data_IF_349021577337
#
_entry.id   IF_349021577337
#
_cell.length_a   1.000
_cell.length_b   1.000
_cell.length_c   1.000
_cell.angle_alpha   90.00
_cell.angle_beta   90.00
_cell.angle_gamma   90.00
#
_symmetry.space_group_name_H-M   'P 1'
#
loop_
_entity.id
_entity.type
_entity.pdbx_description
1 polymer ?
#
# COMPACT_ATOMS: atom_id res chain seq x y z
N UNK A 1 34.07 -61.86 -17.19
CA UNK A 1 32.74 -61.77 -15.90
C UNK A 1 32.13 -60.15 -16.11
N UNK A 2 32.00 -59.70 -17.03
CA UNK A 2 31.87 -58.37 -17.31
C UNK A 2 30.49 -57.82 -17.96
N UNK A 3 29.55 -58.26 -17.06
CA UNK A 3 27.99 -58.24 -18.32
C UNK A 3 26.46 -58.20 -17.41
N UNK A 4 26.53 -57.78 -15.60
CA UNK A 4 25.47 -57.62 -15.00
C UNK A 4 25.70 -55.93 -14.80
N UNK A 5 27.04 -55.42 -14.53
CA UNK A 5 27.13 -53.93 -14.09
C UNK A 5 26.46 -52.70 -15.44
N UNK A 6 26.89 -53.17 -16.62
CA UNK A 6 26.27 -52.26 -17.30
C UNK A 6 24.91 -52.70 -17.52
N UNK A 7 24.02 -53.47 -17.55
CA UNK A 7 22.96 -53.01 -17.92
C UNK A 7 21.48 -52.26 -17.09
N UNK A 8 22.44 -51.97 -15.50
CA UNK A 8 21.62 -51.14 -14.83
C UNK A 8 22.31 -49.27 -14.89
N UNK A 9 23.42 -49.98 -15.86
CA UNK A 9 23.41 -48.24 -15.62
C UNK A 9 23.84 -47.61 -16.64
N UNK A 10 22.90 -48.01 -17.62
CA UNK A 10 22.11 -47.33 -18.91
C UNK A 10 20.46 -46.39 -18.50
N UNK A 11 20.10 -47.53 -18.14
CA UNK A 11 18.85 -47.49 -17.76
C UNK A 11 18.73 -46.27 -16.12
N UNK A 12 19.85 -46.14 -15.84
CA UNK A 12 20.06 -45.18 -14.78
C UNK A 12 20.57 -43.74 -15.15
N UNK A 13 21.40 -43.82 -16.45
CA UNK A 13 21.92 -42.18 -17.09
C UNK A 13 20.92 -41.76 -17.77
N UNK A 14 19.61 -42.78 -18.38
CA UNK A 14 18.66 -42.45 -19.13
C UNK A 14 18.06 -41.48 -18.19
N UNK A 15 18.01 -42.20 -17.08
CA UNK A 15 16.36 -41.68 -16.17
C UNK A 15 16.92 -40.42 -15.29
N UNK A 16 18.35 -40.47 -15.10
CA UNK A 16 19.30 -38.75 -14.64
C UNK A 16 18.67 -37.60 -15.67
N UNK A 17 19.30 -38.02 -17.24
CA UNK A 17 19.08 -37.25 -18.02
C UNK A 17 17.58 -37.08 -18.41
N UNK A 18 17.01 -37.77 -18.03
CA UNK A 18 15.32 -37.52 -18.31
C UNK A 18 14.60 -36.54 -17.25
N UNK A 19 15.22 -36.67 -15.98
CA UNK A 19 14.88 -35.74 -14.83
C UNK A 19 15.67 -34.15 -14.71
N UNK A 20 17.08 -34.52 -15.55
CA UNK A 20 17.62 -33.31 -15.55
C UNK A 20 16.91 -32.15 -16.59
N UNK A 21 16.50 -33.18 -17.72
CA UNK A 21 16.13 -32.31 -18.76
C UNK A 21 14.81 -31.70 -18.21
N UNK A 22 13.65 -32.70 -17.85
CA UNK A 22 12.90 -32.07 -16.72
C UNK A 22 12.57 -30.82 -15.95
N UNK A 23 13.37 -31.07 -14.97
CA UNK A 23 14.29 -30.03 -14.16
C UNK A 23 14.49 -28.63 -14.65
N UNK A 24 15.27 -28.98 -16.02
CA UNK A 24 15.90 -27.88 -16.64
C UNK A 24 14.84 -27.07 -17.56
N UNK A 25 13.77 -28.18 -17.84
CA UNK A 25 12.58 -27.63 -18.87
C UNK A 25 11.50 -26.79 -18.14
N UNK A 26 11.46 -26.71 -16.74
CA UNK A 26 10.65 -25.99 -15.60
C UNK A 26 10.96 -24.66 -16.35
N UNK A 27 10.07 -23.94 -16.14
CA UNK A 27 10.41 -22.49 -16.63
C UNK A 27 10.57 -22.40 -14.96
N UNK A 28 12.28 -21.95 -15.18
CA UNK A 28 13.22 -20.63 -14.33
C UNK A 28 11.76 -19.89 -13.63
N UNK A 29 11.21 -19.58 -12.43
CA UNK A 29 10.45 -18.48 -11.75
C UNK A 29 11.38 -17.10 -12.37
N UNK A 30 11.51 -16.60 -13.63
CA UNK A 30 11.81 -15.35 -14.04
C UNK A 30 10.94 -14.79 -13.50
N UNK A 31 11.40 -14.35 -12.22
CA UNK A 31 10.48 -12.74 -11.59
C UNK A 31 10.59 -12.15 -12.52
N UNK A 32 9.48 -11.97 -13.18
CA UNK A 32 9.28 -10.73 -14.28
C UNK A 32 9.46 -9.54 -13.94
N UNK A 33 10.40 -9.16 -14.20
CA UNK A 33 11.40 -7.88 -13.87
C UNK A 33 10.23 -6.40 -14.76
N UNK A 34 8.86 -6.29 -14.25
CA UNK A 34 9.25 -5.09 -14.28
C UNK A 34 9.92 -4.27 -13.48
N UNK A 35 10.25 -2.93 -14.13
CA UNK A 35 11.42 -2.31 -13.38
C UNK A 35 11.03 -1.76 -11.78
N UNK A 36 11.79 -2.63 -11.40
CA UNK A 36 12.07 -3.04 -10.04
C UNK A 36 12.12 -1.50 -9.34
N UNK A 37 11.23 -1.12 -9.01
CA UNK A 37 11.50 0.41 -7.60
C UNK A 37 12.55 -0.46 -7.00
N UNK A 38 13.67 0.68 -7.18
CA UNK A 38 14.87 0.76 -6.01
C UNK A 38 14.96 0.97 -4.72
N UNK A 39 14.57 -0.41 -3.88
CA UNK A 39 14.16 -0.89 -2.52
C UNK A 39 15.14 0.11 -1.78
N UNK A 40 15.43 1.74 -1.86
CA UNK A 40 16.00 2.86 -1.25
C UNK A 40 15.30 3.60 -0.08
N UNK A 41 15.40 4.13 0.90
CA UNK A 41 14.90 4.94 1.85
C UNK A 41 14.30 6.31 1.12
N UNK A 42 14.70 6.98 0.00
CA UNK A 42 14.40 8.21 -0.97
C UNK A 42 13.28 7.80 -1.58
N UNK A 43 13.31 6.74 -2.07
CA UNK A 43 11.96 6.17 -2.97
C UNK A 43 11.08 5.66 -2.18
N UNK A 44 10.89 4.66 -1.05
CA UNK A 44 9.91 4.61 -0.04
C UNK A 44 9.40 5.64 0.48
N UNK A 45 10.46 7.16 0.84
CA UNK A 45 9.57 8.01 1.57
C UNK A 45 9.06 8.78 0.09
N UNK A 46 9.17 9.07 -1.05
CA UNK A 46 8.68 9.24 -2.36
C UNK A 46 7.35 8.75 -2.49
N UNK A 47 7.69 7.32 -2.74
CA UNK A 47 5.92 6.51 -2.32
C UNK A 47 5.06 6.51 -1.08
N UNK A 48 5.75 7.15 0.06
CA UNK A 48 4.72 7.76 1.33
C UNK A 48 4.21 8.73 1.10
N UNK A 49 4.63 9.24 0.34
CA UNK A 49 4.20 11.09 -0.15
C UNK A 49 3.25 11.33 -1.37
N UNK A 50 3.83 10.39 -1.87
CA UNK A 50 3.19 10.19 -2.82
C UNK A 50 2.27 9.29 -3.64
N UNK A 51 2.66 8.53 -4.70
CA UNK A 51 1.71 7.43 -5.19
C UNK A 51 0.93 5.83 -3.96
N UNK A 52 1.99 5.99 -2.87
CA UNK A 52 1.57 5.29 -1.92
C UNK A 52 0.17 5.82 -1.04
N UNK A 53 0.15 7.31 -1.21
CA UNK A 53 -1.01 7.93 -0.44
C UNK A 53 -0.87 7.89 1.04
N UNK A 54 -0.05 7.29 1.66
CA UNK A 54 0.38 6.75 3.02
C UNK A 54 0.15 8.09 3.92
N UNK A 55 0.55 9.07 3.39
CA UNK A 55 0.07 10.29 3.79
C UNK A 55 -1.29 10.94 4.13
N UNK A 56 -2.21 10.79 3.48
CA UNK A 56 -3.41 11.07 3.31
C UNK A 56 -3.91 10.33 4.61
N UNK A 57 -3.68 9.44 5.44
CA UNK A 57 -3.93 8.83 6.56
C UNK A 57 -3.00 9.12 7.61
N UNK A 58 -1.94 8.91 7.43
CA UNK A 58 -0.48 9.14 8.55
C UNK A 58 -0.20 10.27 8.60
N UNK A 59 0.50 10.83 9.26
CA UNK A 59 0.74 11.95 9.57
C UNK A 59 2.54 11.39 10.04
N UNK A 60 3.81 12.04 9.98
CA UNK A 60 5.09 11.90 10.59
C UNK A 60 5.75 13.25 11.47
N UNK A 61 5.41 12.99 12.73
CA UNK A 61 5.91 14.17 13.19
C UNK A 61 4.79 15.38 13.22
N UNK A 62 5.67 16.35 12.41
CA UNK A 62 4.84 17.66 11.94
C UNK A 62 4.66 17.70 10.61
N UNK A 63 4.81 16.89 9.97
CA UNK A 63 4.47 16.98 8.82
C UNK A 63 3.14 15.88 8.16
N UNK A 64 2.14 16.29 8.06
CA UNK A 64 0.72 16.10 7.92
C UNK A 64 0.21 16.23 9.10
N UNK A 65 -1.62 15.74 8.77
CA UNK A 65 -2.65 15.87 9.41
C UNK A 65 -3.16 14.53 10.24
N UNK A 66 -2.94 13.35 10.11
CA UNK A 66 -2.95 12.18 11.05
C UNK A 66 -4.38 12.06 11.67
N UNK A 67 -5.68 12.23 11.04
CA UNK A 67 -6.74 12.53 11.36
C UNK A 67 -7.20 11.15 11.55
N UNK A 68 -6.70 10.30 10.78
CA UNK A 68 -7.81 9.04 10.46
C UNK A 68 -6.77 7.93 10.97
N UNK A 69 -5.29 8.13 11.22
CA UNK A 69 -4.87 6.72 11.24
C UNK A 69 -2.92 7.16 12.10
N UNK A 70 -2.34 5.99 13.26
CA UNK A 70 -1.48 6.98 14.12
C UNK A 70 -0.35 7.38 13.04
N UNK A 71 0.13 8.36 13.89
CA UNK A 71 1.19 9.24 13.79
C UNK A 71 2.63 8.30 13.41
N UNK A 72 3.18 8.25 12.47
CA UNK A 72 4.27 7.08 12.21
C UNK A 72 6.19 7.99 12.54
N UNK A 73 5.78 9.18 13.10
CA UNK A 73 6.54 10.36 13.44
C UNK A 73 6.61 9.73 14.77
N UNK A 74 8.03 10.80 15.89
CA UNK A 74 7.72 10.74 17.28
C UNK A 74 6.91 12.19 17.45
N UNK A 75 6.23 11.55 18.95
CA UNK A 75 5.07 12.79 18.96
C UNK A 75 4.02 11.81 20.22
N UNK A 76 3.22 12.60 20.40
CA UNK A 76 2.65 12.29 21.49
C UNK A 76 2.19 10.28 21.78
N UNK A 77 2.14 9.65 20.55
CA UNK A 77 2.32 8.42 20.29
C UNK A 77 3.34 7.25 20.45
N UNK A 78 4.38 8.50 21.32
CA UNK A 78 5.72 7.82 21.31
C UNK A 78 6.90 7.75 20.75
N UNK A 79 7.67 7.16 20.15
CA UNK A 79 8.92 7.43 19.08
C UNK A 79 8.20 7.04 17.90
N UNK A 80 8.99 7.52 16.77
CA UNK A 80 8.89 7.04 15.53
C UNK A 80 8.60 5.52 15.10
N UNK A 81 7.92 5.06 14.25
CA UNK A 81 7.30 3.93 14.33
C UNK A 81 8.74 3.33 14.19
N UNK A 82 9.91 3.40 13.28
CA UNK A 82 10.64 2.18 12.70
C UNK A 82 11.57 1.84 14.42
N UNK A 83 11.35 2.57 15.45
CA UNK A 83 11.56 2.13 16.76
C UNK A 83 10.22 1.47 17.92
N UNK A 84 9.00 1.93 17.62
CA UNK A 84 7.68 1.38 18.22
C UNK A 84 7.36 0.23 17.52
N UNK A 85 8.06 -0.06 15.56
CA UNK A 85 7.54 -1.41 15.68
C UNK A 85 8.00 -2.47 16.58
N UNK A 86 9.27 -2.62 16.61
CA UNK A 86 10.12 -3.78 17.50
C UNK A 86 9.11 -3.92 19.29
N UNK A 87 8.85 -2.69 19.65
CA UNK A 87 8.35 -3.21 20.93
C UNK A 87 6.80 -3.87 20.62
N UNK A 88 6.23 -3.35 18.95
CA UNK A 88 4.74 -3.69 18.68
C UNK A 88 5.13 -5.64 18.47
N UNK A 89 6.02 -5.90 17.38
CA UNK A 89 6.57 -6.98 17.53
C UNK A 89 6.78 -8.20 18.66
N UNK A 90 7.40 -7.15 19.87
CA UNK A 90 7.14 -8.21 21.15
C UNK A 90 5.90 -8.48 21.64
N UNK A 91 4.57 -7.21 21.74
CA UNK A 91 3.75 -7.66 22.25
C UNK A 91 2.52 -8.22 21.23
N UNK A 92 3.23 -8.69 20.31
CA UNK A 92 1.94 -9.84 19.11
C UNK A 92 3.16 -10.81 19.09
N UNK A 93 4.03 -11.53 19.55
CA UNK A 93 4.83 -12.38 19.29
C UNK A 93 5.22 -12.77 17.58
N UNK A 94 5.62 -11.46 17.12
CA UNK A 94 5.85 -11.33 15.58
C UNK A 94 7.67 -11.39 16.10
N UNK A 95 8.44 -11.62 14.98
CA UNK A 95 9.60 -12.07 14.41
C UNK A 95 11.02 -10.51 15.30
N UNK A 96 10.41 -9.28 14.69
CA UNK A 96 11.09 -8.26 14.53
C UNK A 96 10.33 -7.17 14.27
N UNK A 97 10.44 -5.98 14.73
CA UNK A 97 10.07 -4.94 14.14
C UNK A 97 9.42 -4.48 12.41
N UNK A 98 10.20 -5.16 11.85
CA UNK A 98 9.96 -5.25 10.47
C UNK A 98 9.29 -6.55 9.96
N UNK A 99 8.82 -7.13 10.49
CA UNK A 99 7.83 -8.11 10.20
C UNK A 99 6.57 -7.61 10.82
N UNK A 100 6.23 -6.63 11.74
CA UNK A 100 4.92 -5.78 12.26
C UNK A 100 4.53 -5.20 11.15
N UNK A 101 6.08 -3.96 10.53
CA UNK A 101 5.82 -3.17 9.74
C UNK A 101 5.00 -4.19 8.26
N UNK A 102 5.37 -5.22 8.33
CA UNK A 102 4.78 -6.41 7.19
C UNK A 102 3.82 -6.88 7.13
N UNK A 103 3.40 -7.07 8.19
CA UNK A 103 1.83 -7.28 8.69
C UNK A 103 1.12 -6.13 8.45
N UNK A 104 1.32 -5.43 8.76
CA UNK A 104 0.53 -4.12 8.95
C UNK A 104 0.30 -3.31 7.29
N UNK A 105 0.98 -3.87 6.34
CA UNK A 105 1.32 -3.09 4.88
C UNK A 105 0.28 -4.82 4.50
N UNK A 106 0.39 -5.96 4.45
CA UNK A 106 0.04 -6.83 3.97
C UNK A 106 -1.80 -7.55 4.82
N UNK A 107 -1.50 -7.61 5.74
CA UNK A 107 -2.76 -7.56 6.64
C UNK A 107 -3.30 -6.60 7.79
N UNK A 108 -3.72 -5.38 7.41
CA UNK A 108 -3.54 -4.35 8.13
C UNK A 108 -4.66 -4.14 9.59
N UNK A 109 -5.39 -5.15 9.18
CA UNK A 109 -6.69 -5.12 9.97
C UNK A 109 -6.40 -6.86 11.75
N UNK A 110 -5.08 -6.97 11.42
CA UNK A 110 -3.94 -7.97 12.00
C UNK A 110 -3.71 -7.22 13.73
N UNK A 111 -3.88 -6.07 13.69
CA UNK A 111 -3.64 -4.93 14.78
C UNK A 111 -3.89 -3.54 14.28
N UNK A 112 -4.51 -3.43 14.95
CA UNK A 112 -5.30 -1.94 14.85
C UNK A 112 -4.62 -0.98 16.41
N UNK A 113 -3.66 0.24 16.10
CA UNK A 113 -4.13 0.84 17.08
C UNK A 113 -5.25 1.33 17.72
N UNK A 114 -5.10 1.15 19.19
CA UNK A 114 -5.89 1.57 20.12
C UNK A 114 -6.19 3.47 19.40
N UNK A 115 -7.64 3.89 19.75
CA UNK A 115 -8.24 5.08 19.19
C UNK A 115 -8.22 5.36 17.59
N UNK A 116 -7.94 3.68 16.95
CA UNK A 116 -7.95 4.31 15.46
C UNK A 116 -9.16 3.36 14.73
N UNK A 117 -9.74 3.45 13.80
CA UNK A 117 -10.17 2.25 13.25
C UNK A 117 -9.94 1.58 12.30
N UNK A 118 -10.72 0.82 11.85
CA UNK A 118 -9.84 -0.28 10.85
C UNK A 118 -9.89 -0.43 9.54
N UNK A 119 -9.69 0.86 9.07
CA UNK A 119 -9.54 1.59 8.01
C UNK A 119 -8.69 1.43 6.63
N UNK A 120 -7.50 0.91 7.45
CA UNK A 120 -5.88 1.09 6.07
C UNK A 120 -6.02 -0.56 5.30
N UNK A 121 -6.11 -0.10 3.93
CA UNK A 121 -6.32 -0.95 2.94
C UNK A 121 -5.12 -1.76 2.86
N UNK A 122 -5.42 -3.03 2.37
CA UNK A 122 -4.35 -3.47 1.89
C UNK A 122 -3.72 -2.90 0.77
N UNK A 123 -2.31 -2.63 0.76
CA UNK A 123 -1.32 -1.42 0.01
C UNK A 123 -1.48 -2.09 -1.29
N UNK A 124 -1.11 -3.40 -1.77
CA UNK A 124 -1.08 -4.16 -2.62
C UNK A 124 -2.33 -4.28 -3.82
N UNK A 125 -3.56 -4.00 -3.40
CA UNK A 125 -4.26 -3.85 -3.56
C UNK A 125 -5.36 -2.43 -4.32
N UNK A 126 -5.96 -2.58 -5.64
CA UNK A 126 -6.69 -1.03 -5.81
C UNK A 126 -7.33 -0.61 -4.12
N UNK A 127 -7.05 0.57 -4.28
CA UNK A 127 -6.86 1.36 -5.28
C UNK A 127 -5.38 2.00 -5.02
N UNK A 128 -4.50 1.67 -3.93
CA UNK A 128 -3.22 2.06 -4.02
C UNK A 128 -2.38 1.23 -4.81
N UNK A 129 -2.47 -0.05 -4.74
CA UNK A 129 -1.88 -1.02 -5.63
C UNK A 129 -0.04 -1.13 -6.09
N UNK A 130 0.88 -0.59 -4.51
CA UNK A 130 1.58 -0.81 -5.03
C UNK A 130 2.51 -2.12 -4.89
N UNK A 131 3.52 -2.58 -6.12
CA UNK A 131 4.19 -3.53 -6.24
C UNK A 131 4.84 -3.80 -5.02
N UNK A 132 5.39 -5.07 -5.25
CA UNK A 132 6.22 -5.56 -4.39
C UNK A 132 7.18 -4.77 -3.35
N UNK A 133 8.37 -3.88 -4.81
CA UNK A 133 9.20 -3.44 -4.52
C UNK A 133 9.05 -2.23 -3.89
N UNK A 134 7.94 -1.73 -4.56
CA UNK A 134 7.56 -0.20 -3.51
C UNK A 134 6.66 -0.29 -2.46
N UNK A 135 6.34 -1.25 -1.98
CA UNK A 135 5.78 -2.11 -0.39
C UNK A 135 7.45 -2.02 0.44
N UNK A 136 8.66 -3.33 -0.32
CA UNK A 136 9.75 -2.62 0.69
C UNK A 136 10.11 -1.67 0.58
N UNK A 137 10.44 -0.57 -0.21
CA UNK A 137 11.11 0.51 -0.55
C UNK A 137 10.04 1.53 0.99
N UNK A 138 8.84 1.75 0.98
CA UNK A 138 8.02 2.32 1.89
C UNK A 138 8.19 1.29 3.20
N UNK A 139 8.81 0.34 3.35
CA UNK A 139 8.88 -0.05 4.76
C UNK A 139 10.44 -0.03 5.09
N UNK A 140 11.45 0.46 4.31
CA UNK A 140 12.88 0.90 4.29
C UNK A 140 12.49 2.20 4.59
N UNK A 141 11.83 3.21 4.36
CA UNK A 141 11.56 4.38 4.83
C UNK A 141 11.21 4.35 5.82
N UNK A 142 10.38 3.70 6.66
CA UNK A 142 9.15 3.36 8.06
C UNK A 142 10.79 3.55 8.84
N UNK A 143 11.31 2.21 8.58
CA UNK A 143 12.72 1.69 9.43
C UNK A 143 13.36 3.13 9.46
N UNK A 144 13.46 3.67 8.54
CA UNK A 144 14.57 5.02 8.73
C UNK A 144 13.98 5.75 9.50
N UNK A 145 12.69 5.81 9.94
CA UNK A 145 12.90 6.83 10.67
C UNK A 145 12.77 6.57 12.19
N UNK A 146 13.53 5.80 12.60
CA UNK A 146 14.19 5.30 14.13
C UNK A 146 15.16 5.00 14.00
N UNK A 147 15.84 5.64 12.56
CA UNK A 147 17.76 6.07 12.71
C UNK A 147 18.14 4.87 12.61
N UNK A 148 17.33 3.47 11.99
CA UNK A 148 18.13 2.67 11.01
C UNK A 148 18.01 2.68 9.77
N UNK A 149 19.44 2.54 9.42
CA UNK A 149 18.98 2.88 7.58
C UNK A 149 19.90 1.56 6.98
N UNK A 150 20.15 0.70 8.01
CA UNK A 150 21.06 -0.81 7.41
C UNK A 150 19.51 -0.95 5.97
N UNK A 151 20.37 -2.08 5.26
CA UNK A 151 19.39 -2.62 4.26
C UNK A 151 19.22 -4.00 5.51
N UNK A 152 17.66 -3.98 5.99
CA UNK A 152 17.18 -5.33 5.93
C UNK A 152 16.86 -6.05 4.92
N UNK A 153 16.73 -7.32 5.14
CA UNK A 153 16.08 -8.58 4.69
C UNK A 153 14.34 -8.03 4.39
N UNK A 154 13.75 -7.66 4.16
CA UNK A 154 12.64 -7.18 4.08
C UNK A 154 12.33 -8.50 3.08
N UNK A 155 11.52 -9.46 3.83
CA UNK A 155 10.75 -10.74 3.29
C UNK A 155 8.93 -9.91 3.06
N UNK A 156 8.25 -10.31 1.57
CA UNK A 156 6.77 -10.41 1.59
C UNK A 156 6.30 -11.54 2.34
N UNK A 157 4.98 -11.78 2.14
CA UNK A 157 4.64 -12.69 2.57
C UNK A 157 4.16 -13.35 1.06
N UNK A 158 4.22 -14.27 0.45
CA UNK A 158 3.90 -15.01 -0.73
C UNK A 158 2.42 -14.87 -1.17
N UNK A 159 1.15 -14.14 -0.36
CA UNK A 159 0.20 -13.70 -0.61
C UNK A 159 0.14 -12.20 -1.05
N UNK A 160 1.19 -11.61 -0.71
CA UNK A 160 1.33 -9.96 -1.38
C UNK A 160 1.82 -10.32 -2.70
N UNK A 161 2.40 -10.99 -3.14
CA UNK A 161 3.04 -11.32 -4.49
C UNK A 161 1.86 -12.43 -5.65
N UNK A 162 0.97 -12.58 -4.91
CA UNK A 162 0.14 -13.03 -5.57
C UNK A 162 -1.35 -12.86 -6.17
N UNK A 163 -1.80 -12.03 -4.95
CA UNK A 163 -3.00 -10.80 -4.79
C UNK A 163 -2.03 -9.02 -5.41
N UNK A 164 -1.02 -9.39 -5.78
CA UNK A 164 -0.77 -8.17 -6.44
C UNK A 164 -1.06 -7.99 -7.81
N UNK A 165 -2.14 -7.24 -8.20
CA UNK A 165 -2.29 -6.70 -9.86
C UNK A 165 -2.05 -5.37 -10.29
N UNK A 166 -1.00 -5.53 -11.01
CA UNK A 166 -0.49 -4.39 -11.73
C UNK A 166 -1.67 -3.52 -11.96
N UNK A 167 -1.69 -2.02 -11.26
CA UNK A 167 -2.92 -1.16 -11.76
C UNK A 167 -2.80 -0.93 -13.22
N UNK A 168 -4.20 -1.40 -13.79
CA UNK A 168 -4.20 -1.17 -15.48
C UNK A 168 -4.35 0.14 -15.28
N UNK A 169 -3.57 0.78 -16.84
CA UNK A 169 -3.04 2.22 -16.83
C UNK A 169 -4.93 2.84 -16.88
N UNK A 170 -5.07 3.54 -15.99
CA UNK A 170 -6.93 3.35 -15.69
C UNK A 170 -7.26 4.81 -16.88
N UNK A 171 -7.56 4.51 -18.04
CA UNK A 171 -7.85 5.37 -19.14
C UNK A 171 -8.55 6.60 -19.27
N UNK A 172 -9.33 6.14 -18.14
CA UNK A 172 -10.69 7.79 -18.19
C UNK A 172 -10.10 8.47 -17.20
N UNK A 173 -9.91 9.72 -17.92
CA UNK A 173 -9.30 11.21 -17.59
C UNK A 173 -10.93 12.16 -17.65
N UNK A 174 -11.36 12.62 -16.32
CA UNK A 174 -12.69 13.62 -16.14
C UNK A 174 -12.11 14.62 -17.04
N UNK A 175 -13.25 14.43 -18.16
CA UNK A 175 -13.23 15.40 -19.23
C UNK A 175 -14.32 16.96 -18.47
N UNK A 176 -13.72 16.81 -17.09
CA UNK A 176 -15.12 17.96 -16.23
C UNK A 176 -14.27 19.38 -16.58
N UNK A 177 -15.30 20.61 -16.32
CA UNK A 177 -14.02 21.64 -16.35
C UNK A 177 -14.44 21.59 -14.38
N UNK A 178 -13.18 21.63 -13.76
CA UNK A 178 -12.56 21.85 -12.14
C UNK A 178 -13.59 22.79 -11.61
N UNK A 179 -13.62 24.09 -12.53
CA UNK A 179 -14.00 25.63 -11.66
C UNK A 179 -15.64 25.02 -11.50
N UNK A 180 -16.39 24.67 -12.40
CA UNK A 180 -17.52 24.32 -12.53
C UNK A 180 -17.89 23.50 -11.13
N UNK A 181 -17.35 22.77 -11.50
CA UNK A 181 -17.62 21.41 -10.29
C UNK A 181 -16.99 22.22 -9.20
N UNK A 182 -15.95 23.17 -8.37
CA UNK A 182 -15.53 23.42 -7.72
C UNK A 182 -16.92 24.38 -7.12
N UNK A 183 -17.58 25.21 -8.08
CA UNK A 183 -18.78 26.05 -7.76
C UNK A 183 -20.03 25.18 -7.62
N UNK A 184 -20.38 24.00 -8.17
CA UNK A 184 -21.31 23.07 -7.49
C UNK A 184 -20.73 22.15 -6.27
N UNK A 185 -19.25 22.30 -5.88
CA UNK A 185 -19.14 21.63 -4.60
C UNK A 185 -19.69 22.68 -3.23
N UNK A 186 -19.14 23.90 -3.20
CA UNK A 186 -19.04 24.66 -2.29
C UNK A 186 -20.52 25.70 -2.29
N UNK A 187 -21.21 25.23 -3.36
CA UNK A 187 -22.28 26.35 -3.44
C UNK A 187 -23.62 25.66 -2.70
N UNK A 188 -23.94 26.36 -1.50
CA UNK A 188 -24.92 25.93 -0.49
C UNK A 188 -26.50 26.17 -0.94
N UNK A 189 -26.41 26.29 -1.44
CA UNK A 189 -28.05 26.42 -2.03
C UNK A 189 -27.98 25.90 -3.94
N UNK A 190 -27.04 25.28 -4.01
CA UNK A 190 -26.88 24.65 -5.43
C UNK A 190 -27.51 23.18 -5.69
N UNK A 191 -27.30 22.38 -6.67
CA UNK A 191 -28.20 21.28 -6.71
C UNK A 191 -27.20 20.08 -6.00
N UNK A 192 -26.19 20.45 -5.75
CA UNK A 192 -24.81 19.48 -5.31
C UNK A 192 -24.88 19.74 -4.22
N UNK A 193 -24.27 21.08 -3.58
CA UNK A 193 -24.31 21.14 -1.99
C UNK A 193 -23.71 20.45 -1.42
N UNK A 194 -22.23 19.78 -2.40
CA UNK A 194 -21.44 18.80 -1.25
C UNK A 194 -21.01 19.14 0.03
N UNK A 195 -20.28 20.42 0.24
CA UNK A 195 -19.52 21.14 1.42
C UNK A 195 -20.79 21.07 2.36
N UNK A 196 -22.02 21.12 2.33
CA UNK A 196 -23.06 20.86 3.43
C UNK A 196 -22.35 19.78 4.90
N UNK A 197 -22.21 18.49 3.82
CA UNK A 197 -21.71 17.45 4.64
C UNK A 197 -20.21 17.17 4.69
N UNK A 198 -19.72 17.71 3.92
CA UNK A 198 -18.03 16.78 3.22
C UNK A 198 -17.07 18.12 3.40
N UNK A 199 -15.75 18.05 4.34
CA UNK A 199 -14.92 19.14 4.16
C UNK A 199 -13.95 18.81 2.67
N UNK A 200 -13.78 20.11 1.79
CA UNK A 200 -12.55 19.71 1.20
C UNK A 200 -12.31 20.96 1.06
N UNK A 201 -10.93 21.60 0.12
CA UNK A 201 -9.90 22.37 -0.30
C UNK A 201 -10.87 23.44 -0.66
N UNK A 202 -10.56 25.06 -0.64
CA UNK A 202 -10.83 25.80 -1.53
C UNK A 202 -9.75 26.17 -1.91
N UNK A 203 -10.06 27.55 -3.13
CA UNK A 203 -8.86 28.19 -4.17
C UNK A 203 -7.54 28.51 -2.89
N UNK A 204 -8.11 29.00 -2.00
CA UNK A 204 -6.71 28.80 -1.44
C UNK A 204 -5.79 28.09 -0.43
N UNK A 205 -5.97 26.54 -1.13
CA UNK A 205 -5.90 25.05 0.06
C UNK A 205 -6.64 25.31 1.55
N UNK A 206 -7.43 26.01 1.50
CA UNK A 206 -8.17 25.93 3.17
C UNK A 206 -8.83 24.96 2.81
N UNK A 207 -9.32 24.20 4.01
CA UNK A 207 -9.91 23.41 4.48
C UNK A 207 -11.63 24.73 4.88
N UNK A 208 -12.62 23.59 4.19
CA UNK A 208 -14.40 24.34 3.62
C UNK A 208 -15.13 23.45 3.83
N UNK A 209 -16.46 23.24 4.33
CA UNK A 209 -17.37 22.58 4.25
C UNK A 209 -17.47 22.23 6.03
N UNK A 210 -18.84 21.01 5.71
CA UNK A 210 -19.34 20.47 7.23
C UNK A 210 -18.50 19.04 7.72
N UNK A 211 -18.60 18.73 8.62
CA UNK A 211 -18.17 17.60 8.95
C UNK A 211 -18.84 16.12 9.77
N UNK A 212 -20.20 16.40 8.75
CA UNK A 212 -21.34 15.23 8.90
C UNK A 212 -20.70 14.01 7.49
N UNK A 213 -20.06 14.21 6.67
CA UNK A 213 -19.72 13.37 5.61
C UNK A 213 -17.72 13.49 5.59
N UNK A 214 -17.42 12.55 5.56
CA UNK A 214 -15.98 12.26 5.28
C UNK A 214 -15.16 13.12 4.62
N UNK A 215 -14.28 13.44 5.12
CA UNK A 215 -13.02 14.79 4.69
C UNK A 215 -12.60 14.10 3.37
N UNK A 216 -12.45 14.94 2.66
CA UNK A 216 -12.67 15.06 0.85
C UNK A 216 -11.47 15.63 0.43
N UNK A 217 -10.46 16.36 1.58
CA UNK A 217 -9.54 17.50 1.09
C UNK A 217 -7.69 16.35 0.28
N UNK A 218 -8.12 15.23 0.16
CA UNK A 218 -6.94 14.14 -0.17
C UNK A 218 -8.17 12.94 -0.94
N UNK A 219 -9.17 13.15 -1.38
CA UNK A 219 -9.72 12.12 -1.88
C UNK A 219 -9.61 11.69 -3.25
N UNK A 220 -9.09 12.46 -4.01
CA UNK A 220 -8.42 12.44 -5.29
C UNK A 220 -6.75 11.88 -5.14
N UNK A 221 -6.25 11.61 -4.25
CA UNK A 221 -5.02 10.74 -4.34
C UNK A 221 -5.10 9.60 -3.88
N UNK A 222 -6.29 9.66 -2.93
CA UNK A 222 -6.32 7.73 -2.91
C UNK A 222 -7.38 7.01 -3.45
N UNK A 223 -8.14 8.06 -4.15
CA UNK A 223 -9.40 7.14 -5.13
C UNK A 223 -9.56 7.48 -6.68
N UNK A 224 -9.75 6.78 -7.87
CA UNK A 224 -8.99 6.72 -8.75
C UNK A 224 -11.10 7.88 -9.20
N UNK A 225 -10.32 8.39 -10.59
CA UNK A 225 -11.88 9.18 -11.07
C UNK A 225 -12.89 8.53 -10.89
N UNK A 226 -12.56 7.47 -11.47
CA UNK A 226 -13.87 6.47 -11.98
C UNK A 226 -14.42 6.05 -10.35
N UNK A 227 -13.83 5.68 -9.51
CA UNK A 227 -14.18 5.49 -8.41
C UNK A 227 -15.30 6.86 -7.56
N UNK A 228 -14.40 7.97 -8.20
CA UNK A 228 -15.57 9.38 -7.33
C UNK A 228 -16.50 9.16 -7.84
N UNK A 229 -16.74 9.22 -9.49
CA UNK A 229 -17.90 9.25 -10.47
C UNK A 229 -18.89 8.42 -9.64
N UNK A 230 -18.47 7.43 -9.65
CA UNK A 230 -19.46 6.20 -9.28
C UNK A 230 -19.86 6.55 -7.79
N UNK A 231 -19.66 6.99 -7.00
CA UNK A 231 -19.48 7.40 -5.46
C UNK A 231 -20.74 8.64 -5.77
N UNK A 232 -19.95 9.56 -6.43
CA UNK A 232 -20.95 10.73 -6.78
C UNK A 232 -22.38 10.21 -7.37
N UNK A 233 -22.69 9.38 -8.46
CA UNK A 233 -23.73 8.85 -9.15
C UNK A 233 -24.73 7.96 -8.60
N UNK A 234 -23.89 7.31 -7.30
CA UNK A 234 -24.30 6.14 -6.20
C UNK A 234 -23.55 5.96 -5.23
N UNK A 235 -24.45 6.99 -4.59
CA UNK A 235 -23.72 7.14 -2.90
C UNK A 235 -23.84 6.36 -2.15
N UNK A 236 -24.94 5.37 -2.16
CA UNK A 236 -25.13 4.73 -1.20
C UNK A 236 -24.63 2.82 -1.55
N UNK A 237 -23.37 3.09 -2.61
CA UNK A 237 -23.15 1.77 -2.97
C UNK A 237 -21.89 1.35 -2.35
N UNK A 238 -21.54 0.40 -1.86
CA UNK A 238 -20.46 0.09 -0.84
C UNK A 238 -19.75 0.93 0.20
N UNK A 239 -20.85 1.35 1.37
CA UNK A 239 -21.03 2.22 2.29
C UNK A 239 -19.54 1.84 3.43
N UNK A 240 -18.28 1.70 3.24
CA UNK A 240 -17.62 1.41 3.87
C UNK A 240 -18.08 2.39 5.26
N UNK A 241 -17.96 1.24 6.27
CA UNK A 241 -18.52 2.30 7.77
C UNK A 241 -17.00 3.06 7.65
N UNK A 242 -17.77 4.19 8.30
CA UNK A 242 -16.90 5.24 8.14
C UNK A 242 -16.19 5.77 9.93
#
# INVERSE_FOLDING_TARGET
MVKRGVLFLLPFLLLTYVLYRWIASLPVATQRSDVATAVTVRNGERIFWGRGTCHVCHRVGTRGYATRAPDLGEGPQGPAIGKRADARAEELGLPDGVSYLVQSLAEPGAYVVSGFKNEMPEVFRAPIALSPSEIKAVILYLVSLGGDTLAQQIHLPRSVYAAYEKPEANSWSPRGNAEAGRRLFFDPKGPAACAACHVALDTGGRPRGGSSGPDLRAVASIRSAAYLRAKIVHPDSNVVSG
#
